data_IF_695289604552
#
_entry.id   IF_695289604552
#
_cell.length_a   1.000
_cell.length_b   1.000
_cell.length_c   1.000
_cell.angle_alpha   90.00
_cell.angle_beta   90.00
_cell.angle_gamma   90.00
#
_symmetry.space_group_name_H-M   'P 1'
#
loop_
_entity.id
_entity.type
_entity.pdbx_description
1 polymer ?
#
# COMPACT_ATOMS: atom_id res chain seq x y z
N UNK A 1 -46.57 -17.61 -32.33
CA UNK A 1 -46.86 -16.23 -31.99
C UNK A 1 -45.68 -15.80 -31.33
N UNK A 2 -44.84 -14.79 -31.16
CA UNK A 2 -44.44 -14.10 -30.13
C UNK A 2 -44.71 -14.05 -28.62
N UNK A 3 -43.64 -14.14 -28.12
CA UNK A 3 -41.95 -13.25 -28.08
C UNK A 3 -41.64 -13.64 -26.91
N UNK A 4 -40.63 -13.71 -26.62
CA UNK A 4 -39.39 -13.13 -26.85
C UNK A 4 -38.28 -13.40 -25.24
N UNK A 5 -37.21 -14.04 -25.00
CA UNK A 5 -36.63 -13.72 -24.28
C UNK A 5 -35.86 -12.85 -23.17
N UNK A 6 -36.50 -12.92 -22.17
CA UNK A 6 -35.64 -11.82 -21.08
C UNK A 6 -34.52 -12.10 -20.10
N UNK A 7 -34.03 -11.61 -21.06
CA UNK A 7 -32.40 -11.11 -19.86
C UNK A 7 -32.23 -12.13 -19.33
N UNK A 8 -31.04 -12.66 -18.81
CA UNK A 8 -30.34 -13.43 -17.50
C UNK A 8 -29.10 -12.86 -17.73
N UNK A 9 -29.45 -11.56 -17.59
CA UNK A 9 -28.10 -10.63 -17.24
C UNK A 9 -27.76 -10.99 -15.35
N UNK A 10 -27.66 -12.02 -15.27
CA UNK A 10 -26.79 -12.48 -13.67
C UNK A 10 -25.79 -11.80 -13.07
N UNK A 11 -25.53 -10.44 -13.86
CA UNK A 11 -24.08 -10.00 -13.32
C UNK A 11 -23.49 -9.91 -11.90
N UNK A 12 -23.40 -11.36 -11.83
CA UNK A 12 -22.58 -11.84 -10.39
C UNK A 12 -21.38 -11.07 -10.28
N UNK A 13 -21.60 -9.96 -9.75
CA UNK A 13 -20.06 -9.13 -9.89
C UNK A 13 -19.36 -9.10 -8.09
N UNK A 14 -19.63 -10.59 -7.83
CA UNK A 14 -18.90 -11.01 -6.51
C UNK A 14 -18.01 -12.68 -6.92
N UNK A 15 -16.63 -12.41 -6.94
CA UNK A 15 -15.84 -12.96 -6.39
C UNK A 15 -15.67 -13.97 -5.30
N UNK A 16 -14.87 -15.08 -5.44
CA UNK A 16 -15.07 -15.65 -4.69
C UNK A 16 -13.82 -15.49 -3.84
N UNK A 17 -13.03 -15.49 -3.36
CA UNK A 17 -11.55 -15.68 -2.78
C UNK A 17 -11.60 -16.92 -2.43
N UNK A 18 -10.93 -17.99 -3.57
CA UNK A 18 -10.77 -19.01 -3.01
C UNK A 18 -9.25 -19.45 -2.10
N UNK A 19 -9.12 -19.70 -0.95
CA UNK A 19 -8.20 -18.91 0.03
C UNK A 19 -8.34 -19.82 1.14
N UNK A 20 -7.02 -20.89 1.31
CA UNK A 20 -6.49 -21.20 2.15
C UNK A 20 -7.22 -22.62 3.21
N UNK A 21 -7.01 -23.80 2.17
CA UNK A 21 -6.99 -24.96 3.03
C UNK A 21 -8.58 -25.43 3.86
N UNK A 22 -9.42 -26.43 3.63
CA UNK A 22 -10.28 -27.05 4.62
C UNK A 22 -10.25 -27.29 5.85
N UNK A 23 -9.08 -27.02 6.62
CA UNK A 23 -8.72 -27.06 7.57
C UNK A 23 -8.73 -25.92 8.85
N UNK A 24 -9.59 -26.41 9.65
CA UNK A 24 -10.05 -24.73 10.90
C UNK A 24 -8.79 -24.72 11.69
N UNK A 25 -8.14 -25.77 12.22
CA UNK A 25 -6.74 -25.47 12.64
C UNK A 25 -5.83 -24.45 11.71
N UNK A 26 -5.78 -25.19 10.78
CA UNK A 26 -4.40 -24.09 9.92
C UNK A 26 -5.30 -22.54 9.58
N UNK A 27 -6.67 -22.05 8.98
CA UNK A 27 -7.36 -21.08 9.18
C UNK A 27 -6.89 -20.49 10.16
N UNK A 28 -7.18 -20.73 11.77
CA UNK A 28 -7.37 -20.47 13.05
C UNK A 28 -5.39 -20.05 13.34
N UNK A 29 -4.58 -20.70 12.64
CA UNK A 29 -2.59 -20.44 12.68
C UNK A 29 -2.87 -18.94 11.69
N UNK A 30 -3.44 -18.75 10.56
CA UNK A 30 -2.98 -18.43 9.33
C UNK A 30 -3.69 -17.04 9.96
N UNK A 31 -4.83 -16.83 10.69
CA UNK A 31 -5.49 -15.41 11.10
C UNK A 31 -4.50 -15.11 12.46
N UNK A 32 -4.08 -15.40 13.02
CA UNK A 32 -2.94 -15.19 14.68
C UNK A 32 -2.01 -14.36 13.97
N UNK A 33 -1.10 -15.04 12.66
CA UNK A 33 -0.21 -14.59 11.95
C UNK A 33 -0.30 -13.21 11.23
N UNK A 34 -1.14 -13.64 10.22
CA UNK A 34 -1.43 -12.19 9.60
C UNK A 34 -2.38 -10.93 10.36
N UNK A 35 -2.95 -11.25 11.07
CA UNK A 35 -3.48 -10.73 12.57
C UNK A 35 -2.01 -9.33 13.08
N UNK A 36 -0.98 -10.79 14.01
CA UNK A 36 0.53 -10.38 14.35
C UNK A 36 1.09 -9.23 13.44
N UNK A 37 0.96 -9.94 12.22
CA UNK A 37 2.02 -9.15 11.10
C UNK A 37 0.77 -7.09 10.37
N UNK A 38 -0.61 -7.56 10.62
CA UNK A 38 -0.95 -6.34 10.45
C UNK A 38 -0.91 -4.94 11.87
N UNK A 39 -0.91 -5.80 13.20
CA UNK A 39 -0.61 -5.23 14.27
C UNK A 39 0.99 -4.37 14.30
N UNK A 40 1.89 -5.25 14.44
CA UNK A 40 3.01 -4.87 13.95
C UNK A 40 3.61 -3.88 12.99
N UNK A 41 2.78 -3.88 11.44
CA UNK A 41 3.32 -3.09 10.38
C UNK A 41 2.54 -1.69 10.95
N UNK A 42 1.21 -1.53 11.28
CA UNK A 42 0.67 -0.98 11.48
C UNK A 42 0.84 0.20 12.95
N UNK A 43 1.58 -0.28 13.94
CA UNK A 43 2.08 0.09 14.84
C UNK A 43 3.27 0.52 14.47
N UNK A 44 3.98 0.14 13.73
CA UNK A 44 5.67 -0.13 13.67
C UNK A 44 5.75 1.88 12.12
N UNK A 45 4.88 1.26 11.39
CA UNK A 45 5.05 2.88 10.42
C UNK A 45 4.18 4.11 10.99
N UNK A 46 2.78 3.98 11.87
CA UNK A 46 2.09 4.83 12.39
C UNK A 46 3.24 5.41 13.25
N UNK A 47 3.85 4.59 14.27
CA UNK A 47 4.50 4.98 14.83
C UNK A 47 5.76 6.00 14.58
N UNK A 48 6.77 5.30 13.53
CA UNK A 48 7.39 6.03 12.59
C UNK A 48 6.83 7.27 11.93
N UNK A 49 5.92 7.31 11.30
CA UNK A 49 5.33 8.86 11.12
C UNK A 49 4.86 9.79 12.31
N UNK A 50 4.26 9.23 13.11
CA UNK A 50 4.60 10.34 14.35
C UNK A 50 5.46 10.55 14.92
N UNK A 51 6.64 9.91 15.26
CA UNK A 51 8.22 9.95 15.64
C UNK A 51 8.72 10.86 14.41
N UNK A 52 8.67 10.72 13.19
CA UNK A 52 9.13 11.85 12.36
C UNK A 52 9.07 13.05 12.72
N UNK A 53 7.40 13.19 12.86
CA UNK A 53 6.56 14.73 13.03
C UNK A 53 6.91 15.34 13.81
N UNK A 54 6.65 14.42 15.37
CA UNK A 54 6.91 15.19 16.62
C UNK A 54 8.58 15.50 16.52
N UNK A 55 9.56 15.30 16.03
CA UNK A 55 10.92 15.28 16.30
C UNK A 55 11.56 15.97 15.46
N UNK A 56 11.64 17.49 15.19
CA UNK A 56 12.21 18.16 14.67
C UNK A 56 13.61 17.87 13.74
N UNK A 57 14.67 17.49 14.28
CA UNK A 57 15.57 16.66 13.97
C UNK A 57 15.62 15.72 13.26
N UNK A 58 14.62 14.92 12.58
CA UNK A 58 14.32 13.58 11.60
C UNK A 58 13.64 14.34 10.72
N UNK A 59 13.27 15.77 10.61
CA UNK A 59 13.12 16.88 9.14
C UNK A 59 14.44 16.36 8.17
N UNK A 60 14.81 15.97 8.14
CA UNK A 60 16.11 15.36 6.75
C UNK A 60 15.37 14.76 5.85
N UNK A 61 16.09 15.08 4.44
CA UNK A 61 14.99 14.48 3.43
C UNK A 61 15.00 13.25 3.25
N UNK A 62 15.89 12.12 3.73
CA UNK A 62 15.50 10.75 3.74
C UNK A 62 14.38 10.41 4.93
N UNK A 63 14.41 10.70 6.04
CA UNK A 63 13.26 10.59 6.81
C UNK A 63 12.00 10.86 6.41
N UNK A 64 12.14 12.15 5.77
CA UNK A 64 10.45 12.63 4.69
C UNK A 64 10.21 11.60 4.00
N UNK A 65 11.44 10.96 2.99
CA UNK A 65 10.51 9.55 2.13
C UNK A 65 10.33 8.74 2.94
N UNK A 66 11.02 8.10 4.06
CA UNK A 66 10.49 6.74 4.82
C UNK A 66 9.44 7.46 5.64
N UNK A 67 9.25 8.33 5.95
CA UNK A 67 7.38 8.78 6.34
C UNK A 67 6.71 8.74 5.35
N UNK A 68 6.82 8.94 4.38
CA UNK A 68 6.03 9.08 2.75
C UNK A 68 5.97 7.45 2.91
N UNK A 69 7.08 6.56 2.72
CA UNK A 69 6.76 4.90 2.60
C UNK A 69 6.18 4.60 3.99
N UNK A 70 6.25 4.65 5.07
CA UNK A 70 5.58 4.55 6.25
C UNK A 70 3.81 4.29 5.84
N UNK A 71 3.70 5.91 5.19
CA UNK A 71 2.54 6.37 5.65
C UNK A 71 1.60 5.27 4.49
N UNK A 72 2.01 5.22 3.47
CA UNK A 72 1.77 4.19 2.02
C UNK A 72 1.49 2.75 2.80
N UNK A 73 2.50 1.79 3.08
CA UNK A 73 2.85 0.39 3.77
C UNK A 73 1.39 0.70 4.37
N UNK A 74 0.62 1.71 5.52
CA UNK A 74 -0.13 1.47 6.44
C UNK A 74 -1.47 1.74 5.52
N UNK A 75 -1.51 2.37 4.45
CA UNK A 75 -2.54 2.42 3.69
C UNK A 75 -2.89 1.32 2.91
N UNK A 76 -1.73 0.66 2.12
CA UNK A 76 -1.85 -0.34 1.89
C UNK A 76 -2.53 -1.78 2.69
N UNK A 77 -2.27 -1.69 3.88
CA UNK A 77 -2.01 -2.41 4.86
C UNK A 77 -3.71 -2.79 5.03
N UNK A 78 -3.97 -1.37 5.49
CA UNK A 78 -5.19 -1.20 6.16
C UNK A 78 -6.57 -1.62 4.61
N UNK A 79 -6.17 -1.23 3.48
CA UNK A 79 -7.08 -1.99 2.73
C UNK A 79 -6.82 -3.46 2.39
N UNK A 80 -5.91 -3.87 2.69
CA UNK A 80 -6.22 -5.66 1.81
C UNK A 80 -6.46 -6.10 3.42
N UNK A 81 -5.73 -6.53 3.97
CA UNK A 81 -5.38 -7.03 5.81
C UNK A 81 -7.06 -7.37 6.38
N UNK A 82 -7.49 -6.27 6.55
CA UNK A 82 -8.75 -5.88 7.40
C UNK A 82 -9.81 -7.05 6.81
N UNK A 83 -9.68 -7.34 5.29
CA UNK A 83 -10.50 -7.98 4.45
C UNK A 83 -10.22 -9.27 3.83
N UNK A 84 -9.23 -9.41 4.10
CA UNK A 84 -8.38 -11.24 4.37
C UNK A 84 -8.59 -11.70 5.54
N UNK A 85 -8.51 -10.77 6.29
CA UNK A 85 -8.75 -11.31 8.24
C UNK A 85 -10.46 -11.75 7.98
N UNK A 86 -11.21 -10.75 7.58
CA UNK A 86 -12.65 -11.20 7.52
C UNK A 86 -12.79 -12.72 6.77
N UNK A 87 -12.26 -12.52 5.94
CA UNK A 87 -12.88 -14.41 4.67
C UNK A 87 -11.93 -15.30 5.57
N UNK A 88 -10.59 -15.38 6.53
CA UNK A 88 -10.83 -16.08 7.27
C UNK A 88 -12.54 -16.87 7.79
N UNK A 89 -12.81 -15.75 8.67
CA UNK A 89 -13.84 -16.14 9.66
C UNK A 89 -15.53 -16.16 8.56
N UNK A 90 -15.51 -15.53 7.49
CA UNK A 90 -17.00 -15.60 6.86
C UNK A 90 -16.81 -16.75 5.92
N UNK A 91 -18.60 -17.38 5.71
CA UNK A 91 -18.58 -18.30 5.46
C UNK A 91 -19.10 -18.02 4.29
N UNK A 92 -19.70 -16.81 3.82
CA UNK A 92 -19.26 -15.98 2.56
C UNK A 92 -18.13 -15.31 2.49
N UNK A 93 -17.47 -15.73 1.16
CA UNK A 93 -15.60 -15.24 1.16
C UNK A 93 -16.01 -14.68 -0.05
N UNK A 94 -17.14 -13.40 -0.16
CA UNK A 94 -17.38 -12.71 -1.05
C UNK A 94 -16.69 -11.21 -1.35
N UNK A 95 -15.90 -11.00 -2.22
CA UNK A 95 -15.83 -9.88 -2.50
C UNK A 95 -16.02 -9.34 -3.89
N UNK A 96 -16.80 -7.97 -3.60
CA UNK A 96 -17.27 -7.27 -4.74
C UNK A 96 -16.39 -6.92 -5.77
N UNK A 97 -16.75 -6.41 -6.94
CA UNK A 97 -15.74 -5.93 -8.11
C UNK A 97 -15.36 -5.10 -7.57
N UNK A 98 -15.59 -4.20 -6.74
CA UNK A 98 -15.23 -2.71 -6.79
C UNK A 98 -14.51 -2.36 -5.35
N UNK A 99 -14.57 -3.25 -4.28
CA UNK A 99 -13.52 -3.87 -3.58
C UNK A 99 -12.46 -4.85 -3.84
N UNK A 100 -12.50 -5.62 -4.74
CA UNK A 100 -10.75 -5.82 -5.27
C UNK A 100 -10.32 -5.18 -6.19
N UNK A 101 -11.08 -4.29 -7.28
CA UNK A 101 -10.90 -3.20 -8.00
C UNK A 101 -9.73 -1.77 -6.91
N UNK A 102 -10.73 -1.52 -6.06
CA UNK A 102 -9.99 -0.70 -4.72
C UNK A 102 -8.74 -1.65 -4.48
N UNK A 103 -8.42 -2.66 -3.63
CA UNK A 103 -7.62 -3.41 -3.42
C UNK A 103 -6.26 -3.30 -4.02
N UNK A 104 -6.64 -3.67 -6.14
CA UNK A 104 -5.62 -4.06 -6.77
C UNK A 104 -5.21 -3.01 -6.79
N UNK A 105 -5.98 -1.50 -7.24
CA UNK A 105 -5.61 0.10 -6.92
C UNK A 105 -4.42 0.46 -6.29
N UNK A 106 -4.70 -0.11 -4.67
CA UNK A 106 -3.41 0.38 -3.62
C UNK A 106 -2.70 -0.45 -3.65
N UNK A 107 -2.48 -1.52 -4.09
CA UNK A 107 -1.55 -2.33 -4.53
C UNK A 107 -0.54 -1.53 -5.90
N UNK A 108 -1.00 -1.68 -6.55
CA UNK A 108 -0.53 -0.68 -7.75
C UNK A 108 -0.09 0.84 -7.17
N UNK A 109 -0.61 1.10 -6.54
CA UNK A 109 -0.33 2.73 -6.01
C UNK A 109 0.65 2.20 -5.02
N UNK A 110 0.95 1.45 -4.29
CA UNK A 110 1.78 1.52 -3.36
C UNK A 110 3.15 0.67 -3.55
N UNK A 111 3.33 -0.13 -4.21
CA UNK A 111 4.47 -0.87 -5.00
C UNK A 111 5.22 0.62 -5.77
N UNK A 112 4.52 0.86 -6.27
CA UNK A 112 4.97 1.85 -7.61
C UNK A 112 5.66 2.83 -7.00
N UNK A 113 4.85 3.60 -6.20
CA UNK A 113 5.18 4.73 -5.17
C UNK A 113 6.35 4.39 -4.14
N UNK A 114 6.44 3.22 -3.55
CA UNK A 114 7.80 2.84 -2.83
C UNK A 114 8.69 2.81 -3.75
N UNK A 115 8.74 2.22 -4.94
CA UNK A 115 10.08 1.71 -5.27
C UNK A 115 10.35 3.00 -5.64
N UNK A 116 9.92 3.99 -6.28
CA UNK A 116 10.27 5.81 -6.56
C UNK A 116 10.88 6.27 -5.35
N UNK A 117 10.11 6.14 -4.48
CA UNK A 117 10.92 6.79 -3.25
C UNK A 117 12.02 6.07 -2.20
N UNK A 118 12.55 4.71 -2.48
CA UNK A 118 13.34 4.12 -2.60
C UNK A 118 14.63 4.52 -3.41
N UNK A 119 14.37 4.23 -4.60
CA UNK A 119 15.02 5.10 -5.67
C UNK A 119 15.47 6.44 -5.10
N UNK A 120 14.74 7.33 -4.40
CA UNK A 120 15.40 8.51 -4.13
C UNK A 120 15.73 8.57 -2.80
N UNK A 121 15.25 7.72 -2.25
CA UNK A 121 16.75 7.58 -0.87
C UNK A 121 18.07 7.08 -1.16
N UNK A 122 18.22 5.81 -2.10
CA UNK A 122 19.23 5.80 -2.75
C UNK A 122 19.90 7.02 -2.76
N UNK A 123 19.24 7.41 -4.15
CA UNK A 123 20.05 8.96 -4.28
C UNK A 123 20.41 10.02 -3.75
N UNK A 124 19.29 10.44 -2.23
CA UNK A 124 19.71 10.73 -1.34
C UNK A 124 21.26 10.53 -1.00
N UNK A 125 21.43 9.09 -0.25
CA UNK A 125 22.23 9.13 0.10
C UNK A 125 23.95 8.86 -1.12
N UNK A 126 23.48 8.42 -2.05
CA UNK A 126 24.87 8.71 -2.93
C UNK A 126 25.13 10.07 -3.08
N UNK A 127 24.41 11.17 -2.80
CA UNK A 127 24.81 12.60 -2.96
C UNK A 127 25.58 12.85 -1.79
N UNK A 128 24.91 12.42 -0.63
CA UNK A 128 25.81 12.60 0.32
C UNK A 128 26.96 11.99 0.86
N UNK A 129 27.56 10.74 0.02
CA UNK A 129 28.99 10.41 0.17
C UNK A 129 29.36 10.99 -1.06
N UNK A 130 29.30 11.23 -1.82
CA UNK A 130 30.14 10.88 -3.60
C UNK A 130 29.85 13.11 -3.53
N UNK A 131 29.38 13.37 -3.07
CA UNK A 131 29.16 15.24 -3.27
C UNK A 131 28.99 15.89 -2.04
N UNK A 132 29.51 15.77 -0.82
CA UNK A 132 29.37 16.58 0.42
C UNK A 132 29.29 17.81 0.54
N UNK A 133 29.94 18.00 0.08
CA UNK A 133 30.38 19.76 0.51
C UNK A 133 28.93 20.27 -0.81
N UNK A 134 28.29 19.53 -1.96
CA UNK A 134 27.51 20.23 -2.68
C UNK A 134 25.83 19.39 -2.38
N UNK A 135 25.85 18.85 -1.13
CA UNK A 135 24.94 18.00 -0.75
C UNK A 135 23.32 19.13 -0.56
N UNK A 136 23.61 20.12 0.19
CA UNK A 136 22.67 20.59 0.97
C UNK A 136 22.05 21.49 -0.65
N UNK A 137 22.82 22.00 -1.62
CA UNK A 137 22.33 22.10 -2.55
C UNK A 137 21.73 21.45 -4.10
N UNK A 138 22.59 20.24 -4.00
CA UNK A 138 21.48 19.10 -4.59
C UNK A 138 19.93 18.53 -4.03
N UNK A 139 20.42 18.40 -2.70
CA UNK A 139 19.24 17.66 -2.25
C UNK A 139 18.72 18.92 -1.11
N UNK A 140 17.88 19.73 -1.95
CA UNK A 140 17.02 20.60 -1.05
C UNK A 140 15.79 20.38 -0.69
N UNK A 141 14.98 20.87 0.16
CA UNK A 141 13.81 20.44 0.60
C UNK A 141 12.80 20.45 -0.56
N UNK A 142 12.52 21.66 -1.21
CA UNK A 142 12.16 21.48 -2.84
C UNK A 142 12.18 20.39 -3.93
N UNK A 143 13.67 20.34 -4.18
CA UNK A 143 13.96 18.72 -4.77
C UNK A 143 13.08 17.43 -4.23
N UNK A 144 13.33 17.61 -2.54
CA UNK A 144 12.94 16.23 -2.46
C UNK A 144 11.11 16.13 -2.24
N UNK A 145 10.41 17.51 -2.34
CA UNK A 145 8.81 17.48 -2.08
C UNK A 145 8.72 17.40 -3.57
N UNK A 146 9.11 17.53 -4.92
CA UNK A 146 9.17 17.20 -5.89
C UNK A 146 9.26 15.86 -6.18
N UNK A 147 10.58 15.24 -5.80
CA UNK A 147 10.24 13.30 -6.03
C UNK A 147 9.16 12.95 -5.37
N UNK A 148 8.54 13.24 -4.19
CA UNK A 148 7.47 12.67 -3.33
C UNK A 148 6.75 12.80 -3.95
N UNK A 149 5.97 14.20 -4.88
CA UNK A 149 5.06 13.99 -5.46
C UNK A 149 4.91 13.67 -6.74
N UNK A 150 6.10 13.60 -7.44
CA UNK A 150 6.55 12.76 -8.67
C UNK A 150 6.36 11.51 -8.59
N UNK A 151 6.83 10.86 -7.13
CA UNK A 151 6.40 9.25 -6.88
C UNK A 151 4.94 9.20 -6.83
N UNK A 152 4.37 9.69 -6.03
CA UNK A 152 2.88 9.92 -6.48
C UNK A 152 2.39 9.82 -7.40
N UNK A 153 2.53 11.05 -8.26
CA UNK A 153 1.45 10.99 -9.87
C UNK A 153 2.36 9.63 -10.46
N UNK A 154 3.34 9.78 -10.42
CA UNK A 154 4.14 8.06 -11.01
C UNK A 154 2.58 7.15 -10.79
N UNK A 155 2.84 6.59 -9.59
CA UNK A 155 1.96 5.65 -8.62
C UNK A 155 0.44 5.54 -9.18
N UNK A 156 0.18 6.86 -8.93
CA UNK A 156 -1.23 6.92 -9.41
C UNK A 156 -1.44 6.36 -11.15
N UNK A 157 -0.67 7.07 -11.99
CA UNK A 157 -0.96 6.65 -13.16
C UNK A 157 -0.67 5.19 -13.60
N UNK A 158 0.20 4.82 -13.00
CA UNK A 158 0.35 3.22 -13.20
C UNK A 158 -0.99 2.73 -13.10
N UNK A 159 -1.41 2.88 -11.80
CA UNK A 159 -2.52 2.17 -11.10
C UNK A 159 -3.78 2.30 -12.16
N UNK A 160 -4.10 3.47 -12.56
CA UNK A 160 -5.17 3.37 -13.61
C UNK A 160 -5.13 2.90 -14.29
N UNK A 161 -3.53 2.84 -15.46
CA UNK A 161 -3.22 2.47 -16.35
C UNK A 161 -3.74 0.47 -16.14
N UNK A 162 -3.48 0.13 -15.08
CA UNK A 162 -3.51 -1.13 -15.15
C UNK A 162 -4.95 -1.87 -14.62
#
# INVERSE_FOLDING_TARGET
KLEMTEDNDSMTNEFILIGFTDHPDMKTLLFVVFFGIYLVTMVGNLGLVALIYMERRLHTPMYIFLGNLALMDSCCSCAITPKMLQNFFSEDRRISLYECMAQFYFLCLAETTDCFLLAAMAYDRYVAICRPLQYHTLMSKTLCIQMTTGAYIAGHLHSIVQ
#
